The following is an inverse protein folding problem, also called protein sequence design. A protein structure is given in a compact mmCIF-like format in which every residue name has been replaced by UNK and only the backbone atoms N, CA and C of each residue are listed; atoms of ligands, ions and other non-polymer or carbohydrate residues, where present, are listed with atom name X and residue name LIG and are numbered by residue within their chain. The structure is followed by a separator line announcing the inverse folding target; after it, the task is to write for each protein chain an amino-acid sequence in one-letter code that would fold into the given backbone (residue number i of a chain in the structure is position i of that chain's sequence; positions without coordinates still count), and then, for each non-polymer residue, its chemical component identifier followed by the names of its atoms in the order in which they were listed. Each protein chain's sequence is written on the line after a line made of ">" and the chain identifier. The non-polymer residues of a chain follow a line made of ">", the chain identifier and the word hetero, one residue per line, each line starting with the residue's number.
data_IF_086447341267
#
_entry.id   IF_086447341267
#
_cell.length_a   1.000
_cell.length_b   1.000
_cell.length_c   1.000
_cell.angle_alpha   90.00
_cell.angle_beta   90.00
_cell.angle_gamma   90.00
#
_symmetry.space_group_name_H-M   'P 1'
#
loop_
_entity.id
_entity.type
_entity.pdbx_description
1 polymer ?
#
# COMPACT_ATOMS: atom_id res chain seq x y z
N UNK A 1 -40.24 2.45 33.28
CA UNK A 1 -38.85 3.93 32.09
C UNK A 1 -39.92 5.19 32.23
N UNK A 2 -39.03 6.22 33.04
CA UNK A 2 -39.99 6.92 32.99
C UNK A 2 -39.73 7.79 31.73
N UNK A 3 -40.38 9.29 31.54
CA UNK A 3 -40.21 9.91 30.22
C UNK A 3 -39.13 10.13 30.11
N UNK A 4 -38.44 10.77 31.08
CA UNK A 4 -36.84 11.29 31.49
C UNK A 4 -36.21 10.56 31.05
N UNK A 5 -35.95 9.12 31.34
CA UNK A 5 -35.77 8.09 31.04
C UNK A 5 -34.82 7.59 29.78
N UNK A 6 -36.55 7.58 28.95
CA UNK A 6 -36.82 7.63 27.73
C UNK A 6 -35.74 8.80 26.68
N UNK A 7 -36.25 9.34 26.89
CA UNK A 7 -35.55 11.20 26.29
C UNK A 7 -34.18 11.17 26.36
N UNK A 8 -33.33 10.57 27.45
CA UNK A 8 -31.62 10.57 27.54
C UNK A 8 -31.38 9.51 26.82
N UNK A 9 -31.78 8.32 26.88
CA UNK A 9 -31.28 7.34 25.69
C UNK A 9 -31.97 7.56 24.36
N UNK A 10 -32.72 8.00 24.15
CA UNK A 10 -32.60 8.49 22.67
C UNK A 10 -32.04 9.58 22.25
N UNK A 11 -31.40 10.72 22.90
CA UNK A 11 -30.65 11.58 23.03
C UNK A 11 -28.92 10.56 22.64
N UNK A 12 -28.95 9.80 23.34
CA UNK A 12 -27.56 8.97 23.67
C UNK A 12 -27.25 8.60 22.28
N UNK A 13 -28.49 7.50 22.05
CA UNK A 13 -28.71 6.66 20.87
C UNK A 13 -28.45 7.90 19.66
N UNK A 14 -28.84 8.75 19.18
CA UNK A 14 -28.72 9.89 18.12
C UNK A 14 -27.47 10.13 18.33
N UNK A 15 -26.90 10.42 19.65
CA UNK A 15 -25.57 11.17 19.08
C UNK A 15 -24.82 10.07 19.00
N UNK A 16 -24.29 8.95 19.28
CA UNK A 16 -23.21 7.58 18.92
C UNK A 16 -23.88 7.39 17.39
N UNK A 17 -24.93 7.75 16.98
CA UNK A 17 -25.37 7.36 15.22
C UNK A 17 -24.63 8.18 14.88
N UNK A 18 -24.92 9.73 15.24
CA UNK A 18 -24.32 10.56 14.61
C UNK A 18 -22.70 11.11 14.45
N UNK A 19 -22.54 10.50 15.51
CA UNK A 19 -20.52 10.42 15.70
C UNK A 19 -20.23 8.85 14.65
N UNK A 20 -20.76 8.04 14.50
CA UNK A 20 -20.54 6.72 13.94
C UNK A 20 -20.76 7.15 12.72
N UNK A 21 -21.48 8.41 11.72
CA UNK A 21 -21.66 8.38 10.75
C UNK A 21 -20.50 9.15 10.60
N UNK A 22 -20.98 10.35 11.07
CA UNK A 22 -19.56 11.64 10.79
C UNK A 22 -17.99 11.06 10.66
N UNK A 23 -17.96 9.85 11.77
CA UNK A 23 -16.59 9.46 11.85
C UNK A 23 -16.43 7.88 10.83
N UNK A 24 -16.87 7.65 10.21
CA UNK A 24 -17.18 6.76 9.30
C UNK A 24 -16.74 7.54 7.80
N UNK A 25 -17.60 8.72 8.15
CA UNK A 25 -17.55 9.32 6.54
C UNK A 25 -16.12 10.17 6.26
N UNK A 26 -15.22 10.55 7.62
CA UNK A 26 -14.25 11.09 7.95
C UNK A 26 -13.50 10.37 7.47
N UNK A 27 -13.51 9.24 7.79
CA UNK A 27 -12.38 7.87 7.71
C UNK A 27 -12.40 7.23 5.74
N UNK A 28 -13.43 7.66 5.17
CA UNK A 28 -13.75 6.97 4.26
C UNK A 28 -13.01 8.23 3.40
N UNK A 29 -13.35 9.61 3.65
CA UNK A 29 -12.89 10.82 2.74
C UNK A 29 -11.49 10.91 3.14
N UNK A 30 -10.81 10.10 3.93
CA UNK A 30 -9.42 10.23 4.33
C UNK A 30 -8.89 9.42 3.51
N UNK A 31 -9.64 8.28 3.18
CA UNK A 31 -8.85 7.13 2.04
C UNK A 31 -8.49 7.67 1.08
N UNK A 32 -8.99 8.46 0.53
CA UNK A 32 -9.28 8.96 -1.36
C UNK A 32 -8.17 9.40 -1.74
N UNK A 33 -7.60 8.90 -2.43
CA UNK A 33 -6.85 9.79 -3.25
C UNK A 33 -6.45 11.44 -3.52
N UNK A 34 -7.64 11.63 -3.34
CA UNK A 34 -8.05 13.46 -3.06
C UNK A 34 -7.47 13.71 -1.95
N UNK A 35 -8.31 13.30 -0.91
CA UNK A 35 -7.35 13.54 0.31
C UNK A 35 -5.75 13.83 0.27
N UNK A 36 -5.38 13.03 -0.09
CA UNK A 36 -3.55 12.17 -0.26
C UNK A 36 -2.88 13.42 -0.78
N UNK A 37 -3.56 14.01 -2.02
CA UNK A 37 -3.20 15.01 -2.86
C UNK A 37 -3.33 16.64 -2.32
N UNK A 38 -4.33 16.74 -1.43
CA UNK A 38 -5.01 18.02 -0.64
C UNK A 38 -3.33 18.19 -0.35
N UNK A 39 -2.49 17.64 0.40
CA UNK A 39 -1.49 17.61 0.54
C UNK A 39 0.03 18.19 0.15
N UNK A 40 0.58 19.05 0.09
CA UNK A 40 1.47 19.30 -1.30
C UNK A 40 3.24 18.16 -1.37
N UNK A 41 3.15 17.80 0.07
CA UNK A 41 4.49 16.82 0.17
C UNK A 41 3.98 15.55 -0.38
N UNK A 42 2.77 15.12 -0.90
CA UNK A 42 2.31 14.29 -1.37
C UNK A 42 2.02 14.13 -2.82
N UNK A 43 2.12 15.65 -3.88
CA UNK A 43 1.72 15.82 -5.20
C UNK A 43 2.26 14.91 -5.70
N UNK A 44 3.71 14.88 -5.63
CA UNK A 44 4.78 13.70 -6.61
C UNK A 44 4.34 12.32 -6.53
N UNK A 45 3.90 11.80 -5.21
CA UNK A 45 3.81 10.55 -4.86
C UNK A 45 2.09 10.08 -5.57
N UNK A 46 1.10 11.06 -5.60
CA UNK A 46 0.01 11.01 -6.65
C UNK A 46 0.17 11.48 -8.07
N UNK A 47 0.97 12.09 -8.40
CA UNK A 47 1.17 11.90 -10.10
C UNK A 47 1.93 10.85 -10.34
N UNK A 48 2.90 10.34 -9.82
CA UNK A 48 2.84 8.76 -9.72
C UNK A 48 2.21 8.00 -9.86
N UNK A 49 1.70 7.53 -8.88
CA UNK A 49 0.42 6.84 -8.55
C UNK A 49 -0.56 7.10 -9.73
N UNK A 50 -1.06 7.62 -10.26
CA UNK A 50 -2.07 8.24 -11.41
C UNK A 50 -1.57 7.91 -12.41
N UNK A 51 -0.29 7.97 -13.02
CA UNK A 51 0.53 7.62 -13.82
C UNK A 51 0.76 5.92 -14.18
N UNK A 52 0.82 4.92 -13.09
CA UNK A 52 1.30 3.95 -12.99
C UNK A 52 -0.07 2.73 -13.30
N UNK A 53 0.31 1.99 -13.42
CA UNK A 53 -1.14 1.02 -13.94
C UNK A 53 -2.04 0.59 -12.76
N UNK A 54 -1.73 1.26 -11.61
CA UNK A 54 -2.46 1.02 -10.59
C UNK A 54 -3.40 2.64 -10.00
N UNK A 55 -2.67 3.18 -10.67
CA UNK A 55 -3.82 4.84 -11.22
C UNK A 55 -5.02 4.58 -11.74
N UNK A 56 -6.15 5.24 -10.65
CA UNK A 56 -7.29 5.19 -10.80
C UNK A 56 -8.10 3.72 -11.00
N UNK A 57 -7.92 2.49 -10.59
CA UNK A 57 -8.04 1.56 -10.31
C UNK A 57 -8.05 1.01 -8.60
N UNK A 58 -7.22 1.12 -7.91
CA UNK A 58 -6.91 1.28 -6.58
C UNK A 58 -7.06 2.43 -5.49
N UNK A 59 -7.44 2.73 -4.42
CA UNK A 59 -6.62 3.90 -3.47
C UNK A 59 -5.77 3.69 -2.85
N UNK A 60 -5.20 4.79 -2.68
CA UNK A 60 -3.75 4.99 -1.75
C UNK A 60 -3.42 3.74 -0.79
N UNK A 61 -4.51 4.03 -0.03
CA UNK A 61 -4.73 3.32 1.47
C UNK A 61 -4.85 1.86 1.07
N UNK A 62 -5.13 1.46 -0.17
CA UNK A 62 -5.15 -0.36 0.11
C UNK A 62 -3.95 -0.60 -0.51
N UNK A 63 -3.28 0.31 -0.98
CA UNK A 63 -1.73 -0.26 -0.38
C UNK A 63 -0.95 0.23 0.85
N UNK A 64 -1.15 1.09 1.37
CA UNK A 64 -0.48 1.37 2.73
C UNK A 64 -0.97 1.49 3.96
N UNK A 65 -2.22 0.04 3.98
CA UNK A 65 -2.64 -0.24 4.61
C UNK A 65 -2.23 -1.67 4.67
N UNK A 66 -2.42 -1.99 6.00
CA UNK A 66 -2.76 -3.44 6.38
C UNK A 66 -4.08 -3.91 5.28
N UNK A 67 -4.17 -5.01 5.05
CA UNK A 67 -5.41 -5.77 5.01
C UNK A 67 -6.48 -5.62 5.77
N UNK A 68 -7.69 -5.65 5.61
CA UNK A 68 -8.95 -5.55 6.57
C UNK A 68 -9.23 -3.95 7.14
N UNK A 69 -10.44 -4.08 8.12
CA UNK A 69 -10.93 -2.83 8.90
C UNK A 69 -9.94 -2.13 9.69
N UNK A 70 -9.15 -3.47 10.29
CA UNK A 70 -8.19 -2.88 11.51
C UNK A 70 -6.41 -2.52 10.72
N UNK A 71 -6.32 -2.77 9.87
CA UNK A 71 -5.67 -2.19 9.15
C UNK A 71 -5.43 -0.93 8.81
N UNK A 72 -6.71 -0.78 8.16
CA UNK A 72 -6.74 0.95 7.74
C UNK A 72 -7.26 1.57 8.80
N UNK A 73 -7.69 0.93 10.00
CA UNK A 73 -7.58 1.90 10.91
C UNK A 73 -6.83 2.49 11.97
N UNK A 74 -5.68 1.55 11.76
CA UNK A 74 -4.27 1.48 12.40
C UNK A 74 -3.23 2.46 11.44
N UNK A 75 -3.33 2.41 9.77
CA UNK A 75 -3.19 3.55 8.88
C UNK A 75 -3.37 4.41 9.35
N UNK A 76 -5.08 5.47 9.54
CA UNK A 76 -5.58 6.40 9.85
C UNK A 76 -4.51 6.83 10.76
N UNK A 77 -4.52 6.25 11.96
CA UNK A 77 -3.81 6.62 13.41
C UNK A 77 -2.57 6.77 13.02
N UNK A 78 -1.75 6.09 12.06
CA UNK A 78 -0.33 6.37 12.16
C UNK A 78 -0.38 7.92 11.05
N UNK A 79 -1.38 7.83 9.71
CA UNK A 79 -1.48 9.12 9.16
C UNK A 79 -1.87 10.32 10.19
N UNK A 80 -2.43 10.33 11.23
CA UNK A 80 -2.67 11.51 12.01
C UNK A 80 -1.56 11.76 12.57
N UNK A 81 -0.77 10.98 13.17
CA UNK A 81 0.63 11.25 14.26
C UNK A 81 1.38 11.63 13.30
N UNK A 82 1.09 11.41 12.04
CA UNK A 82 2.11 12.02 11.01
C UNK A 82 1.69 13.81 10.41
N UNK A 83 0.46 13.45 10.90
CA UNK A 83 0.29 15.19 10.16
C UNK A 83 0.75 16.57 11.55
N UNK A 84 0.22 15.51 12.60
CA UNK A 84 0.66 16.06 13.77
C UNK A 84 2.57 16.52 13.69
N UNK A 85 3.19 15.41 13.59
CA UNK A 85 4.28 15.60 13.49
C UNK A 85 4.57 17.18 12.52
N UNK A 86 4.17 17.03 11.16
CA UNK A 86 4.03 17.78 10.35
C UNK A 86 3.79 19.53 11.00
N UNK A 87 3.01 19.26 11.38
CA UNK A 87 2.05 20.88 11.69
C UNK A 87 3.40 21.28 13.01
N UNK A 88 3.70 20.17 13.81
CA UNK A 88 4.19 20.75 15.22
C UNK A 88 5.45 21.10 14.48
N UNK A 89 6.10 20.80 13.81
CA UNK A 89 7.89 20.76 13.37
C UNK A 89 8.26 19.33 14.14
N UNK A 90 7.76 18.74 14.65
CA UNK A 90 8.69 17.51 15.06
C UNK A 90 9.13 16.66 14.29
N UNK A 91 10.29 16.65 14.43
CA UNK A 91 11.21 15.99 13.47
C UNK A 91 11.89 14.40 14.07
N UNK A 92 11.73 13.45 15.38
CA UNK A 92 11.28 12.65 15.89
C UNK A 92 10.50 12.03 15.73
N UNK A 93 8.97 12.16 14.68
CA UNK A 93 8.46 11.34 14.28
C UNK A 93 8.63 10.75 12.69
N UNK A 94 8.19 9.12 12.88
CA UNK A 94 8.54 8.50 11.83
C UNK A 94 8.30 9.09 10.63
N UNK A 95 9.39 9.00 9.29
CA UNK A 95 9.02 9.54 7.98
C UNK A 95 8.06 8.73 7.54
N UNK A 96 6.98 9.23 6.82
CA UNK A 96 5.75 8.76 5.99
C UNK A 96 6.36 7.36 5.15
N UNK A 97 6.85 6.63 5.44
CA UNK A 97 7.05 5.32 4.63
C UNK A 97 6.24 4.90 5.49
N UNK A 98 5.37 4.88 4.40
CA UNK A 98 3.70 3.43 4.60
C UNK A 98 4.72 2.42 4.20
N UNK A 99 4.42 1.25 5.26
CA UNK A 99 5.50 -0.51 4.83
C UNK A 99 3.90 -1.10 3.64
N UNK A 100 4.61 -1.31 2.80
CA UNK A 100 3.67 -2.20 1.41
C UNK A 100 3.86 -3.76 1.95
N UNK A 101 2.92 -4.44 2.60
CA UNK A 101 3.28 -5.86 2.81
C UNK A 101 2.90 -6.78 1.42
N UNK A 102 3.65 -7.96 1.55
CA UNK A 102 3.05 -9.14 -0.03
C UNK A 102 1.48 -9.18 0.33
N UNK A 103 1.06 -9.56 1.64
CA UNK A 103 -0.66 -9.33 1.93
C UNK A 103 -1.31 -8.58 1.15
N UNK A 104 -1.05 -7.27 1.00
CA UNK A 104 -1.89 -6.19 0.65
C UNK A 104 -1.48 -6.44 -1.00
N UNK A 105 -0.44 -6.87 -1.90
CA UNK A 105 -0.26 -7.05 -3.13
C UNK A 105 -1.10 -8.80 -3.40
N UNK A 106 -0.97 -8.98 -2.65
CA UNK A 106 -1.89 -10.59 -2.74
C UNK A 106 -3.47 -10.91 -2.81
N UNK A 107 -4.06 -9.47 -2.30
CA UNK A 107 -5.75 -9.14 -2.56
C UNK A 107 -6.00 -9.25 -3.86
N UNK A 108 -5.07 -8.48 -4.68
CA UNK A 108 -5.89 -8.37 -6.07
C UNK A 108 -4.75 -9.47 -6.97
N UNK A 109 -3.87 -9.69 -6.71
CA UNK A 109 -2.73 -10.76 -7.55
C UNK A 109 -2.36 -12.27 -6.44
N UNK A 110 -3.53 -13.03 -6.12
CA UNK A 110 -3.43 -13.87 -6.14
C UNK A 110 -1.80 -15.09 -6.86
N UNK A 111 -1.32 -16.02 -5.60
CA UNK A 111 -0.79 -16.82 -6.57
C UNK A 111 -0.94 -17.39 -7.58
N UNK A 112 -2.03 -17.93 -7.68
CA UNK A 112 -2.38 -18.73 -8.54
C UNK A 112 -2.96 -17.93 -9.77
N UNK A 113 -2.64 -16.45 -10.04
CA UNK A 113 -2.96 -15.42 -11.02
C UNK A 113 -1.39 -15.20 -11.31
N UNK A 114 -0.23 -15.48 -10.53
CA UNK A 114 1.33 -14.85 -11.09
C UNK A 114 1.65 -16.28 -11.51
N UNK A 115 1.42 -16.10 -12.95
CA UNK A 115 2.02 -16.98 -13.81
C UNK A 115 3.67 -16.13 -14.10
N UNK A 116 4.35 -16.84 -14.35
CA UNK A 116 5.39 -16.93 -14.69
C UNK A 116 5.56 -16.53 -16.49
N UNK A 117 4.96 -15.33 -16.82
CA UNK A 117 4.59 -14.85 -18.29
C UNK A 117 5.87 -14.76 -19.21
N UNK A 118 5.97 -15.98 -19.88
CA UNK A 118 6.64 -15.67 -21.05
C UNK A 118 6.41 -14.59 -22.03
N UNK A 119 6.62 -13.32 -22.17
CA UNK A 119 7.16 -12.24 -23.26
C UNK A 119 8.38 -12.56 -24.01
N UNK A 120 8.45 -14.11 -24.54
CA UNK A 120 9.90 -14.07 -25.40
C UNK A 120 11.00 -13.66 -24.56
N UNK A 121 11.75 -13.19 -23.86
CA UNK A 121 12.73 -12.67 -23.15
C UNK A 121 12.81 -13.91 -22.26
N UNK A 122 14.27 -14.04 -21.81
CA UNK A 122 14.66 -14.91 -21.76
C UNK A 122 14.96 -15.45 -20.22
N UNK A 123 14.05 -14.85 -19.20
CA UNK A 123 14.10 -14.73 -17.67
C UNK A 123 12.66 -15.47 -17.41
N UNK A 124 12.51 -16.93 -16.79
CA UNK A 124 11.38 -16.77 -15.98
C UNK A 124 11.77 -17.25 -15.12
N UNK A 125 11.04 -16.05 -14.17
CA UNK A 125 10.88 -15.89 -12.82
C UNK A 125 9.55 -16.85 -12.30
N UNK A 126 10.32 -17.58 -11.36
CA UNK A 126 8.96 -18.48 -10.36
C UNK A 126 8.63 -17.40 -9.51
N UNK A 127 7.70 -17.00 -9.40
CA UNK A 127 6.97 -15.66 -8.21
C UNK A 127 6.21 -17.13 -7.45
N UNK A 128 6.09 -17.69 -7.72
CA UNK A 128 5.48 -19.08 -6.79
C UNK A 128 6.53 -19.63 -5.71
N UNK A 129 8.00 -19.81 -6.13
CA UNK A 129 9.36 -20.01 -5.29
C UNK A 129 9.16 -18.78 -4.26
N UNK A 130 9.58 -17.91 -4.71
CA UNK A 130 10.01 -16.00 -4.22
C UNK A 130 8.52 -15.93 -3.42
N UNK A 131 7.18 -16.29 -3.68
CA UNK A 131 6.03 -16.14 -2.77
C UNK A 131 6.35 -17.09 -1.73
N UNK A 132 6.35 -18.74 -1.39
CA UNK A 132 6.80 -19.80 -0.72
C UNK A 132 8.03 -19.56 0.30
N UNK A 133 9.09 -18.53 -0.24
CA UNK A 133 10.03 -18.08 0.37
C UNK A 133 9.89 -16.63 0.88
N UNK A 134 8.98 -16.36 1.49
CA UNK A 134 8.37 -15.32 1.28
C UNK A 134 9.10 -13.66 1.25
N UNK A 135 9.67 -13.71 -0.07
CA UNK A 135 10.18 -12.99 -0.47
C UNK A 135 9.50 -11.43 -0.47
N UNK A 136 9.66 -10.33 -0.30
CA UNK A 136 9.07 -9.24 -0.49
C UNK A 136 8.28 -8.89 -1.83
N UNK A 137 7.72 -8.74 -2.22
CA UNK A 137 6.93 -8.23 -3.98
C UNK A 137 7.88 -6.92 -4.06
N UNK A 138 7.93 -6.38 -3.45
CA UNK A 138 8.95 -4.80 -3.19
C UNK A 138 10.78 -4.79 -3.00
N UNK A 139 10.91 -6.15 -3.17
CA UNK A 139 12.25 -6.37 -3.21
C UNK A 139 12.73 -6.49 -4.92
N UNK A 140 12.02 -6.40 -5.49
CA UNK A 140 11.91 -6.20 -7.09
C UNK A 140 11.45 -5.51 -7.36
N UNK A 141 9.92 -5.25 -7.21
CA UNK A 141 8.88 -4.63 -7.88
C UNK A 141 8.56 -2.98 -6.76
N UNK A 142 9.76 -2.55 -5.54
CA UNK A 142 9.63 -1.55 -4.78
C UNK A 142 9.38 -0.18 -5.56
N UNK A 143 9.61 -0.11 -6.99
CA UNK A 143 9.41 1.42 -7.85
C UNK A 143 8.35 1.24 -8.82
N UNK A 144 7.10 0.12 -8.50
CA UNK A 144 6.17 -0.35 -9.09
C UNK A 144 5.42 1.22 -9.50
N UNK A 145 5.00 2.02 -8.26
CA UNK A 145 3.79 3.10 -7.83
C UNK A 145 4.43 4.63 -8.32
N UNK A 146 5.87 4.25 -7.66
CA UNK A 146 6.32 5.58 -6.99
C UNK A 146 7.97 5.95 -7.40
N UNK A 147 8.40 4.93 -8.39
CA UNK A 147 9.38 5.04 -8.87
C UNK A 147 10.10 5.42 -10.15
N UNK A 148 8.85 6.00 -11.20
CA UNK A 148 8.69 6.95 -12.13
C UNK A 148 7.73 7.55 -12.64
N UNK A 149 8.04 8.51 -13.01
CA UNK A 149 6.81 9.96 -14.00
C UNK A 149 6.95 9.30 -15.21
N UNK A 150 7.04 8.14 -15.58
CA UNK A 150 7.57 8.39 -17.68
C UNK A 150 5.93 7.20 -17.85
N UNK A 151 4.59 6.81 -16.79
CA UNK A 151 3.81 6.53 -17.25
C UNK A 151 3.63 4.97 -17.41
N UNK A 152 4.83 4.37 -17.34
CA UNK A 152 5.26 3.07 -17.19
C UNK A 152 5.57 2.35 -15.66
N UNK A 153 5.25 1.28 -15.91
CA UNK A 153 5.52 0.43 -14.66
C UNK A 153 7.25 -0.19 -14.65
N UNK A 154 7.85 0.66 -14.06
CA UNK A 154 8.98 -0.10 -14.03
C UNK A 154 9.17 -1.45 -13.99
N UNK A 155 9.75 -2.70 -14.78
CA UNK A 155 11.14 -3.48 -14.66
C UNK A 155 11.41 -3.05 -13.51
N UNK A 156 11.84 -5.00 -13.06
CA UNK A 156 12.82 -4.38 -12.01
C UNK A 156 14.10 -4.78 -12.72
N UNK A 157 14.91 -4.26 -13.00
CA UNK A 157 16.19 -4.46 -13.95
C UNK A 157 16.85 -5.50 -12.83
N UNK A 158 17.76 -6.32 -13.62
CA UNK A 158 17.85 -7.40 -13.24
C UNK A 158 19.35 -7.58 -12.40
N UNK A 159 19.72 -6.26 -12.26
CA UNK A 159 20.68 -6.24 -10.73
C UNK A 159 20.00 -6.63 -9.40
N UNK A 160 18.82 -6.50 -9.82
CA UNK A 160 17.49 -6.85 -8.42
C UNK A 160 17.56 -8.59 -8.01
N UNK A 161 18.05 -9.41 -9.45
CA UNK A 161 18.15 -10.66 -9.35
C UNK A 161 19.66 -11.39 -8.53
N UNK A 162 20.61 -10.32 -8.95
CA UNK A 162 22.10 -10.41 -8.68
C UNK A 162 22.13 -10.10 -7.42
N UNK A 163 21.39 -8.92 -6.44
CA UNK A 163 21.30 -9.04 -5.22
C UNK A 163 21.16 -10.00 -4.17
N UNK A 164 20.72 -11.30 -4.87
CA UNK A 164 20.34 -12.22 -4.19
C UNK A 164 21.03 -13.31 -4.56
N UNK A 165 20.20 -13.67 -5.31
CA UNK A 165 21.37 -14.62 -6.14
C UNK A 165 22.60 -14.19 -6.92
N UNK A 166 23.70 -15.07 -6.19
CA UNK A 166 24.80 -15.29 -7.07
C UNK A 166 24.75 -15.76 -8.35
N UNK A 167 25.46 -15.17 -9.32
CA UNK A 167 25.65 -15.59 -10.54
C UNK A 167 26.49 -16.45 -10.03
N UNK A 168 26.29 -18.40 -10.44
CA UNK A 168 27.06 -19.35 -10.89
C UNK A 168 28.68 -18.94 -11.41
N UNK A 169 29.63 -19.03 -11.06
CA UNK A 169 30.79 -19.11 -11.72
C UNK A 169 30.57 -19.46 -12.95
N UNK A 170 30.71 -19.14 -14.31
CA UNK A 170 30.50 -19.84 -15.53
C UNK A 170 31.51 -21.01 -15.98
N UNK A 171 32.30 -21.41 -15.02
CA UNK A 171 33.50 -22.06 -14.35
C UNK A 171 32.52 -23.41 -13.74
N UNK A 172 31.58 -23.44 -13.21
CA UNK A 172 31.02 -24.44 -12.25
C UNK A 172 29.41 -24.90 -12.72
N UNK A 173 29.22 -24.12 -13.80
CA UNK A 173 28.18 -25.03 -14.88
C UNK A 173 28.56 -26.10 -15.29
N UNK A 174 27.85 -27.42 -14.84
CA UNK A 174 28.04 -28.77 -15.58
C UNK A 174 27.36 -28.65 -17.34
N UNK A 175 28.32 -29.16 -17.96
CA UNK A 175 27.57 -29.30 -19.31
C UNK A 175 26.49 -30.47 -19.24
N UNK A 176 25.63 -30.00 -19.25
CA UNK A 176 24.23 -31.25 -19.75
C UNK A 176 24.23 -31.53 -21.59
#
# INVERSE_FOLDING_TARGET
>A
MNRSGRSFLLVLVVLVLLAAVGGGGGLYYASLPSFCNSCHIMQTRYVSWKRSSHGDRVKCITCHSEPGMWGELKAHIEGTRYIYALITGERSGPVLKAKVGNPTCLQCHPESSLASRDRGEQRRVDHAAHVRADVSCGACHGSLVHGSLSGRDPVPPQARCASCHKPLDPRLASPG
#
